data_IF_734516182614
#
_entry.id   IF_734516182614
#
_cell.length_a   1.000
_cell.length_b   1.000
_cell.length_c   1.000
_cell.angle_alpha   90.00
_cell.angle_beta   90.00
_cell.angle_gamma   90.00
#
_symmetry.space_group_name_H-M   'P 1'
#
loop_
_entity.id
_entity.type
_entity.pdbx_description
1 polymer ?
#
# COMPACT_ATOMS: atom_id res chain seq x y z
N UNK A 1 -19.41 -18.31 16.74
CA UNK A 1 -18.93 -17.15 17.03
C UNK A 1 -17.41 -16.78 17.68
N UNK A 2 -17.20 -17.76 18.28
CA UNK A 2 -15.15 -17.92 18.35
C UNK A 2 -14.60 -17.52 17.46
N UNK A 3 -14.57 -18.08 16.25
CA UNK A 3 -13.99 -18.08 15.02
C UNK A 3 -14.30 -17.12 14.43
N UNK A 4 -14.87 -16.34 14.13
CA UNK A 4 -15.43 -14.95 13.75
C UNK A 4 -14.65 -13.81 14.09
N UNK A 5 -14.63 -13.86 15.89
CA UNK A 5 -13.94 -13.25 16.45
C UNK A 5 -12.08 -13.26 15.91
N UNK A 6 -11.71 -14.24 15.91
CA UNK A 6 -10.22 -15.36 15.61
C UNK A 6 -9.80 -14.33 14.21
N UNK A 7 -10.91 -14.39 12.80
CA UNK A 7 -10.68 -13.72 11.62
C UNK A 7 -11.00 -11.93 11.38
N UNK A 8 -11.19 -11.41 12.72
CA UNK A 8 -11.35 -10.19 12.67
C UNK A 8 -10.14 -9.28 13.18
N UNK A 9 -9.31 -10.16 13.93
CA UNK A 9 -7.84 -9.63 14.10
C UNK A 9 -6.87 -9.44 13.44
N UNK A 10 -6.65 -10.17 12.28
CA UNK A 10 -5.82 -10.11 11.70
C UNK A 10 -6.09 -9.23 10.59
N UNK A 11 -7.40 -9.03 9.99
CA UNK A 11 -8.02 -8.34 9.22
C UNK A 11 -8.06 -7.04 9.29
N UNK A 12 -8.42 -6.39 10.59
CA UNK A 12 -7.93 -4.98 11.37
C UNK A 12 -6.30 -4.66 11.29
N UNK A 13 -5.85 -5.41 12.09
CA UNK A 13 -4.16 -5.37 11.62
C UNK A 13 -3.80 -5.58 10.60
N UNK A 14 -4.00 -5.77 9.55
CA UNK A 14 -3.80 -5.45 7.97
C UNK A 14 -4.37 -4.19 7.81
N UNK A 15 -5.36 -3.92 7.91
CA UNK A 15 -6.36 -2.77 7.65
C UNK A 15 -5.10 -1.58 7.57
N UNK A 16 -4.95 -1.34 9.02
CA UNK A 16 -3.84 -0.46 9.92
C UNK A 16 -2.76 -0.13 9.38
N UNK A 17 -2.47 -1.47 8.81
CA UNK A 17 -0.77 -1.38 8.46
C UNK A 17 -0.92 -0.87 6.71
N UNK A 18 -1.95 -1.41 6.31
CA UNK A 18 -2.40 -0.32 4.39
C UNK A 18 -2.53 0.88 4.85
N UNK A 19 -3.55 1.45 5.56
CA UNK A 19 -3.18 2.79 6.32
C UNK A 19 -1.85 3.63 6.58
N UNK A 20 -1.43 3.09 7.16
CA UNK A 20 0.08 3.58 7.50
C UNK A 20 1.15 3.45 6.47
N UNK A 21 1.20 2.63 5.41
CA UNK A 21 1.48 2.83 4.29
C UNK A 21 1.27 3.41 3.06
N UNK A 22 0.44 3.85 3.30
CA UNK A 22 -0.95 4.63 2.26
C UNK A 22 -0.21 5.58 2.39
N UNK A 23 -0.18 6.49 3.76
CA UNK A 23 0.19 8.00 3.89
C UNK A 23 1.76 8.42 3.46
N UNK A 24 2.88 7.36 3.27
CA UNK A 24 4.31 7.64 2.86
C UNK A 24 4.21 7.63 1.66
N UNK A 25 3.43 8.90 0.67
CA UNK A 25 3.79 9.02 -0.61
C UNK A 25 4.63 10.54 -0.65
N UNK A 26 5.46 10.54 -1.29
CA UNK A 26 5.90 11.75 -1.82
C UNK A 26 4.88 12.51 -2.63
N UNK A 27 5.05 14.00 -2.61
CA UNK A 27 3.89 14.89 -3.33
C UNK A 27 4.83 14.12 -4.89
N UNK A 28 5.60 14.20 -5.38
CA UNK A 28 6.08 14.25 -7.04
C UNK A 28 5.34 12.41 -6.80
N UNK A 29 5.13 11.61 -6.38
CA UNK A 29 4.49 10.32 -6.50
C UNK A 29 2.91 10.14 -6.91
N UNK A 30 2.70 11.58 -5.77
CA UNK A 30 1.03 11.51 -6.16
C UNK A 30 0.34 12.34 -7.59
N UNK A 31 1.47 13.54 -7.83
CA UNK A 31 1.36 13.93 -9.30
C UNK A 31 2.13 13.01 -10.19
N UNK A 32 2.24 12.06 -10.17
CA UNK A 32 2.88 11.27 -11.53
C UNK A 32 1.22 10.29 -11.62
N UNK A 33 1.00 9.50 -9.87
CA UNK A 33 -0.89 8.77 -9.97
C UNK A 33 -1.84 9.83 -10.09
N UNK A 34 -1.55 10.68 -10.52
CA UNK A 34 -2.89 12.33 -11.16
C UNK A 34 -2.63 11.86 -12.61
N UNK A 35 -1.02 11.94 -13.22
CA UNK A 35 -1.20 12.47 -15.00
C UNK A 35 -1.09 10.89 -15.50
N UNK A 36 -0.85 9.52 -15.13
CA UNK A 36 -0.88 8.18 -15.08
C UNK A 36 -1.32 7.37 -13.91
N UNK A 37 -2.80 7.36 -13.69
CA UNK A 37 -3.20 6.60 -12.66
C UNK A 37 -2.78 5.06 -12.77
N UNK A 38 -2.80 3.97 -12.13
CA UNK A 38 -2.94 2.76 -12.28
C UNK A 38 -4.12 2.59 -12.97
N UNK A 39 -3.78 1.71 -13.93
CA UNK A 39 -5.05 0.84 -14.39
C UNK A 39 -5.85 -0.44 -13.98
N UNK A 40 -5.36 -0.76 -12.67
CA UNK A 40 -6.30 -1.74 -11.81
C UNK A 40 -5.27 -1.75 -10.03
N UNK A 41 -5.66 -2.60 -9.56
CA UNK A 41 -4.92 -3.13 -8.04
C UNK A 41 -3.84 -3.48 -8.12
N UNK A 42 -3.66 -4.73 -9.07
CA UNK A 42 -2.65 -5.23 -9.18
C UNK A 42 -1.05 -4.31 -9.71
N UNK A 43 -1.79 -3.67 -10.64
CA UNK A 43 -0.39 -2.22 -10.86
C UNK A 43 -0.53 -1.36 -9.99
N UNK A 44 -1.08 -0.95 -9.13
CA UNK A 44 -1.29 -0.10 -7.95
C UNK A 44 -0.29 -0.68 -6.86
N UNK A 45 -0.30 -2.16 -6.47
CA UNK A 45 0.45 -2.87 -5.45
C UNK A 45 1.97 -3.20 -6.19
N UNK A 46 1.99 -3.67 -7.38
CA UNK A 46 3.31 -3.25 -7.90
C UNK A 46 4.14 -2.30 -7.78
N UNK A 47 3.30 -1.16 -8.28
CA UNK A 47 4.05 0.56 -7.72
C UNK A 47 4.38 0.60 -6.15
N UNK A 48 3.53 -0.12 -5.76
CA UNK A 48 3.96 0.30 -4.03
C UNK A 48 5.09 -0.47 -3.79
N UNK A 49 5.55 -1.73 -4.31
CA UNK A 49 6.71 -2.57 -3.95
C UNK A 49 7.90 -1.74 -4.34
N UNK A 50 7.91 -1.83 -5.55
CA UNK A 50 9.01 -1.07 -6.49
C UNK A 50 9.46 0.06 -5.67
N UNK A 51 8.47 1.39 -5.27
CA UNK A 51 8.90 2.85 -4.58
C UNK A 51 9.17 1.87 -3.08
N UNK A 52 9.13 1.18 -2.16
CA UNK A 52 9.22 -0.01 -1.15
C UNK A 52 10.89 -0.67 -1.13
N UNK A 53 10.86 -1.22 -2.61
CA UNK A 53 12.16 -1.78 -2.96
C UNK A 53 13.52 -0.04 -3.60
N UNK A 54 12.59 0.71 -3.98
CA UNK A 54 13.80 2.08 -4.32
C UNK A 54 14.58 2.44 -3.38
N UNK A 55 13.75 2.61 -1.60
CA UNK A 55 13.99 2.95 -0.64
C UNK A 55 15.05 2.14 0.10
N UNK A 56 15.19 1.19 0.07
CA UNK A 56 15.36 0.27 0.36
C UNK A 56 17.14 0.04 -0.11
N UNK A 57 17.28 0.25 -1.02
CA UNK A 57 18.25 0.34 -1.90
C UNK A 57 18.24 1.43 -2.76
N UNK A 58 18.51 2.78 -2.26
CA UNK A 58 19.33 3.37 -2.56
C UNK A 58 20.49 3.63 -3.55
N UNK A 59 19.90 4.09 -4.99
CA UNK A 59 21.08 4.11 -6.14
C UNK A 59 22.19 5.42 -5.93
#
# INVERSE_FOLDING_TARGET
MRTLRAALMPVLLLATLAACTGGNRTFGERARDAVDPPSGPVEATGRAVDRAVDRVRPN
#
